data_IF_502396415862
#
_entry.id   IF_502396415862
#
_cell.length_a   1.000
_cell.length_b   1.000
_cell.length_c   1.000
_cell.angle_alpha   90.00
_cell.angle_beta   90.00
_cell.angle_gamma   90.00
#
_symmetry.space_group_name_H-M   'P 1'
#
loop_
_entity.id
_entity.type
_entity.pdbx_description
1 polymer ?
#
# COMPACT_ATOMS: atom_id res chain seq x y z
N UNK A 1 18.00 13.72 8.54
CA UNK A 1 17.84 12.61 9.74
C UNK A 1 16.51 12.50 11.07
N UNK A 2 16.74 14.05 11.50
CA UNK A 2 15.74 13.94 13.07
C UNK A 2 14.70 13.38 12.38
N UNK A 3 13.96 13.96 11.79
CA UNK A 3 12.56 13.25 11.65
C UNK A 3 12.20 11.72 11.03
N UNK A 4 13.62 11.30 10.57
CA UNK A 4 13.67 9.54 10.18
C UNK A 4 13.31 9.40 11.71
N UNK A 5 14.57 9.47 12.91
CA UNK A 5 14.77 9.22 14.00
C UNK A 5 13.49 9.22 15.20
N UNK A 6 12.46 9.67 14.58
CA UNK A 6 11.35 10.24 15.12
C UNK A 6 9.91 8.96 14.49
N UNK A 7 10.59 8.72 13.45
CA UNK A 7 9.36 7.69 13.29
C UNK A 7 9.70 6.65 13.67
N UNK A 8 11.14 5.71 13.71
CA UNK A 8 11.55 4.67 13.74
C UNK A 8 11.76 3.90 15.44
N UNK A 9 11.81 5.52 16.25
CA UNK A 9 12.07 5.69 17.62
C UNK A 9 11.95 4.24 18.70
N UNK A 10 10.00 3.85 18.57
CA UNK A 10 9.03 3.09 18.65
C UNK A 10 9.99 1.82 18.72
N UNK A 11 10.51 1.37 17.43
CA UNK A 11 11.19 -0.34 16.85
C UNK A 11 12.12 0.07 17.16
N UNK A 12 13.24 1.15 17.28
CA UNK A 12 14.63 1.26 18.05
C UNK A 12 14.07 0.64 19.25
N UNK A 13 13.65 1.71 20.05
CA UNK A 13 13.25 1.05 21.74
C UNK A 13 12.86 -0.30 21.94
N UNK A 14 12.04 -0.69 20.83
CA UNK A 14 12.25 -2.33 20.86
C UNK A 14 12.81 -3.15 21.06
N UNK A 15 13.78 -3.13 20.28
CA UNK A 15 15.41 -3.42 19.47
C UNK A 15 16.32 -3.15 20.46
N UNK A 16 16.08 -2.35 20.93
CA UNK A 16 17.36 -2.47 22.56
C UNK A 16 16.84 -3.13 23.73
N UNK A 17 15.35 -3.32 23.77
CA UNK A 17 15.09 -4.14 24.88
C UNK A 17 14.56 -5.68 24.35
N UNK A 18 14.27 -5.84 23.65
CA UNK A 18 14.10 -7.58 22.88
C UNK A 18 15.02 -7.84 21.79
N UNK A 19 16.02 -7.39 21.14
CA UNK A 19 16.74 -7.49 19.73
C UNK A 19 16.16 -7.60 18.58
N UNK A 20 17.25 -7.09 17.77
CA UNK A 20 16.55 -6.88 16.11
C UNK A 20 15.59 -7.45 15.49
N UNK A 21 16.21 -8.97 15.58
CA UNK A 21 15.08 -9.90 15.14
C UNK A 21 13.90 -9.85 16.08
N UNK A 22 13.85 -9.47 17.26
CA UNK A 22 12.45 -9.51 17.69
C UNK A 22 11.71 -8.25 17.59
N UNK A 23 12.36 -6.90 17.03
CA UNK A 23 11.50 -5.72 16.43
C UNK A 23 11.05 -6.01 14.59
N UNK A 24 11.15 -7.14 14.23
CA UNK A 24 10.98 -6.81 12.87
C UNK A 24 10.15 -6.74 12.47
N UNK A 25 8.86 -6.80 13.31
CA UNK A 25 7.40 -6.77 12.92
C UNK A 25 7.07 -4.90 12.59
N UNK A 26 8.05 -4.69 13.81
CA UNK A 26 7.57 -3.17 14.04
C UNK A 26 8.65 -2.47 12.95
N UNK A 27 9.32 -3.00 12.64
CA UNK A 27 10.03 -1.82 11.20
C UNK A 27 9.37 -2.49 10.16
N UNK A 28 8.53 -3.81 9.52
CA UNK A 28 7.66 -3.79 9.07
C UNK A 28 6.72 -2.81 8.75
N UNK A 29 5.81 -2.45 9.95
CA UNK A 29 4.76 -1.53 10.55
C UNK A 29 5.88 -0.12 10.12
N UNK A 30 6.79 0.06 10.44
CA UNK A 30 7.35 1.46 9.68
C UNK A 30 7.76 1.46 8.16
N UNK A 31 8.32 0.82 7.69
CA UNK A 31 7.96 0.31 6.34
C UNK A 31 7.01 0.70 5.76
N UNK A 32 5.83 0.22 6.04
CA UNK A 32 4.66 0.48 5.49
C UNK A 32 4.08 2.08 5.82
N UNK A 33 4.14 2.58 6.75
CA UNK A 33 3.70 3.98 7.36
C UNK A 33 4.77 4.70 6.55
N UNK A 34 6.33 4.53 6.22
CA UNK A 34 7.17 5.38 5.36
C UNK A 34 6.87 5.38 3.37
N UNK A 35 6.27 4.51 3.02
CA UNK A 35 5.44 4.15 1.57
C UNK A 35 3.91 4.40 1.56
N UNK A 36 3.21 4.83 2.91
CA UNK A 36 1.96 5.16 3.09
C UNK A 36 2.07 6.78 3.37
N UNK A 37 3.28 7.20 3.75
CA UNK A 37 3.56 9.04 3.70
C UNK A 37 4.37 9.39 2.15
N UNK A 38 4.67 8.75 1.65
CA UNK A 38 5.78 8.58 0.27
C UNK A 38 7.25 9.58 0.91
N UNK A 39 7.41 9.15 2.10
CA UNK A 39 8.42 8.85 2.92
C UNK A 39 9.98 8.38 2.73
N UNK A 40 10.35 9.05 1.50
CA UNK A 40 11.60 8.45 0.95
C UNK A 40 12.94 7.75 1.51
N UNK A 41 13.12 8.68 2.31
CA UNK A 41 14.04 9.05 3.62
C UNK A 41 13.66 8.03 4.90
N UNK A 42 12.73 7.68 5.21
CA UNK A 42 12.07 6.80 6.53
C UNK A 42 12.20 5.43 5.72
N UNK A 43 12.03 5.34 3.91
CA UNK A 43 11.78 4.11 3.48
C UNK A 43 13.30 3.06 3.30
N UNK A 44 14.17 4.00 2.89
CA UNK A 44 15.44 3.79 2.77
C UNK A 44 16.56 3.67 4.12
N UNK A 45 16.00 4.07 5.49
CA UNK A 45 16.53 3.80 6.69
C UNK A 45 15.48 2.23 7.02
N UNK A 46 14.73 2.55 7.06
CA UNK A 46 13.81 1.42 7.36
C UNK A 46 14.04 0.15 6.66
N UNK A 47 14.76 -0.35 5.27
CA UNK A 47 15.16 -1.36 4.94
C UNK A 47 16.86 -1.35 5.03
N UNK A 48 17.76 -0.60 5.41
CA UNK A 48 18.59 -0.54 6.10
C UNK A 48 18.56 -1.50 7.44
N UNK A 49 17.71 -0.98 7.85
CA UNK A 49 17.60 -1.60 9.52
C UNK A 49 16.87 -2.93 8.96
N UNK A 50 16.28 -3.27 8.43
CA UNK A 50 15.68 -4.70 7.50
C UNK A 50 16.95 -5.46 7.51
N UNK A 51 17.81 -5.02 6.60
CA UNK A 51 19.01 -5.29 5.94
C UNK A 51 19.44 -5.65 6.98
N UNK A 52 20.03 -5.12 8.78
CA UNK A 52 20.68 -5.46 9.81
C UNK A 52 19.86 -6.15 10.34
N UNK A 53 18.36 -6.92 10.25
CA UNK A 53 17.83 -7.67 11.07
C UNK A 53 18.09 -8.92 10.45
N UNK A 54 18.22 -9.15 8.67
CA UNK A 54 18.61 -10.15 7.95
C UNK A 54 20.21 -10.51 8.50
N UNK A 55 21.34 -9.40 8.55
CA UNK A 55 22.26 -9.72 8.68
C UNK A 55 22.58 -10.24 10.12
N UNK A 56 21.65 -9.81 11.53
CA UNK A 56 21.99 -10.56 12.39
C UNK A 56 21.30 -12.45 12.65
N UNK A 57 20.03 -12.63 11.82
CA UNK A 57 19.68 -13.54 11.77
C UNK A 57 20.64 -14.61 11.07
N UNK A 58 21.04 -13.89 10.01
CA UNK A 58 21.91 -15.05 8.99
C UNK A 58 23.38 -15.49 9.79
N UNK A 59 23.84 -14.68 10.93
CA UNK A 59 24.70 -14.95 12.03
C UNK A 59 24.07 -16.26 13.00
N UNK A 60 23.19 -15.81 13.58
CA UNK A 60 22.01 -16.76 14.46
C UNK A 60 21.93 -17.93 13.82
N UNK A 61 21.79 -18.19 13.10
CA UNK A 61 20.97 -19.35 11.88
C UNK A 61 22.68 -19.68 11.39
N UNK A 62 23.53 -19.03 11.03
CA UNK A 62 24.76 -19.30 10.47
C UNK A 62 24.27 -19.92 9.26
N UNK A 63 23.21 -19.34 8.35
CA UNK A 63 22.88 -19.57 7.10
C UNK A 63 23.21 -18.34 5.64
N UNK A 64 24.36 -18.61 4.45
CA UNK A 64 24.90 -17.72 3.85
C UNK A 64 23.94 -17.27 3.32
N UNK A 65 22.32 -17.83 2.69
CA UNK A 65 21.45 -17.58 2.16
C UNK A 65 20.54 -15.81 2.59
N UNK A 66 20.50 -15.87 3.93
CA UNK A 66 20.15 -14.87 4.63
C UNK A 66 20.97 -13.67 4.61
N UNK A 67 22.41 -13.40 4.12
CA UNK A 67 23.34 -12.71 4.07
C UNK A 67 22.66 -12.07 2.89
N UNK A 68 22.58 -13.42 1.80
CA UNK A 68 22.17 -12.52 0.68
C UNK A 68 20.90 -11.88 0.24
N UNK A 69 19.83 -11.87 1.18
CA UNK A 69 18.83 -11.51 1.39
C UNK A 69 19.02 -9.69 2.07
N UNK A 70 19.88 -9.76 3.26
CA UNK A 70 20.43 -8.29 3.76
C UNK A 70 20.93 -7.69 2.78
N UNK A 71 22.07 -7.86 1.52
CA UNK A 71 22.53 -7.56 0.99
C UNK A 71 21.57 -6.99 -0.21
N UNK A 72 20.85 -7.64 -0.39
CA UNK A 72 20.01 -7.18 -1.25
C UNK A 72 18.92 -6.12 -1.03
N UNK A 73 18.97 -6.20 0.20
CA UNK A 73 18.21 -4.61 0.94
C UNK A 73 19.16 -3.58 1.17
N UNK A 74 20.03 -3.70 1.19
CA UNK A 74 21.06 -2.55 1.51
C UNK A 74 21.25 -1.88 0.08
N UNK A 75 21.78 -2.84 -1.22
CA UNK A 75 21.47 -2.81 -2.53
C UNK A 75 20.05 -1.65 -2.81
N UNK A 76 18.85 -2.52 -2.25
CA UNK A 76 17.60 -1.47 -2.33
C UNK A 76 17.84 -0.09 -2.03
N UNK A 77 18.15 -0.13 -0.65
CA UNK A 77 17.82 0.61 0.00
C UNK A 77 18.97 2.26 -0.41
N UNK A 78 20.25 1.88 -1.62
CA UNK A 78 21.17 2.22 -1.72
C UNK A 78 20.55 2.87 -3.33
N UNK A 79 20.08 2.43 -4.17
CA UNK A 79 19.41 2.92 -5.35
C UNK A 79 17.80 3.61 -4.85
N UNK A 80 17.23 3.84 -4.00
CA UNK A 80 16.34 4.27 -3.36
C UNK A 80 16.80 5.93 -3.01
N UNK A 81 17.81 5.79 -2.43
CA UNK A 81 18.65 6.71 -1.61
C UNK A 81 18.95 8.10 -2.72
N UNK A 82 18.76 8.91 -2.16
CA UNK A 82 18.96 10.46 -2.47
C UNK A 82 20.18 10.92 -2.12
N UNK A 83 20.03 10.76 -0.86
CA UNK A 83 21.36 11.11 0.12
C UNK A 83 22.78 10.74 0.29
N UNK A 84 23.90 10.93 -0.59
CA UNK A 84 25.12 10.54 -0.65
C UNK A 84 25.70 10.19 0.44
N UNK A 85 26.00 10.60 1.74
CA UNK A 85 25.93 10.30 2.95
C UNK A 85 25.55 8.81 3.57
N UNK A 86 24.70 8.84 3.69
CA UNK A 86 23.17 7.65 3.98
C UNK A 86 24.32 6.34 2.90
N UNK A 87 24.33 6.70 1.36
CA UNK A 87 25.03 5.60 0.30
C UNK A 87 26.64 5.24 1.13
N UNK A 88 27.24 6.08 1.36
CA UNK A 88 28.60 5.13 1.73
C UNK A 88 28.15 4.25 3.14
N UNK A 89 27.55 4.55 4.16
CA UNK A 89 27.24 3.77 5.15
C UNK A 89 26.26 2.45 4.58
N UNK A 90 25.65 2.43 3.46
CA UNK A 90 24.65 1.68 3.17
C UNK A 90 25.91 0.39 2.08
N UNK A 91 26.78 0.96 1.33
CA UNK A 91 27.74 0.38 0.76
C UNK A 91 28.99 -0.32 1.77
N UNK A 92 28.92 0.51 2.64
CA UNK A 92 30.23 -0.46 4.03
C UNK A 92 29.24 -1.55 4.32
N UNK A 93 28.46 -1.34 4.84
CA UNK A 93 26.93 -2.72 5.27
C UNK A 93 27.02 -3.72 3.98
N UNK A 94 26.73 -3.51 3.29
CA UNK A 94 26.70 -4.47 1.58
C UNK A 94 28.08 -5.25 2.00
N UNK A 95 29.43 -4.43 1.74
CA UNK A 95 30.48 -5.19 1.83
C UNK A 95 30.89 -6.27 3.30
N UNK A 96 30.43 -5.38 4.04
CA UNK A 96 30.42 -6.39 5.15
C UNK A 96 29.58 -7.53 5.26
N UNK A 97 28.47 -7.57 5.41
CA UNK A 97 27.19 -8.67 4.49
C UNK A 97 28.28 -9.76 3.59
N UNK A 98 29.00 -9.11 2.69
CA UNK A 98 29.40 -10.10 1.29
C UNK A 98 30.54 -10.42 2.20
N UNK A 99 31.24 -10.34 2.62
CA UNK A 99 32.57 -10.87 4.08
C UNK A 99 32.02 -12.01 4.47
N UNK A 100 31.06 -11.54 5.50
CA UNK A 100 30.04 -12.57 6.18
C UNK A 100 29.70 -13.55 5.76
N UNK A 101 29.10 -13.88 4.22
CA UNK A 101 29.19 -14.81 3.51
C UNK A 101 30.02 -15.46 2.98
N UNK A 102 31.17 -14.92 2.20
CA UNK A 102 32.13 -15.45 2.04
C UNK A 102 32.91 -16.44 2.87
N UNK A 103 32.67 -16.21 4.14
CA UNK A 103 33.87 -16.94 5.25
C UNK A 103 35.20 -15.69 5.08
N UNK A 104 35.93 -16.58 6.21
CA UNK A 104 37.88 -16.70 6.22
C UNK A 104 38.13 -17.38 5.62
N UNK A 105 38.04 -17.04 4.59
CA UNK A 105 38.96 -17.63 3.43
C UNK A 105 38.98 -17.18 1.79
N UNK A 106 37.67 -16.71 1.01
CA UNK A 106 37.43 -16.55 -0.06
C UNK A 106 37.88 -15.11 -0.40
N UNK A 107 38.93 -14.90 -1.42
CA UNK A 107 39.99 -13.86 -2.40
C UNK A 107 39.08 -14.08 -3.27
N UNK A 108 37.49 -14.49 -3.85
CA UNK A 108 37.25 -14.42 -4.75
C UNK A 108 36.07 -13.09 -4.57
N UNK A 109 36.66 -11.89 -5.42
CA UNK A 109 35.63 -10.72 -5.81
C UNK A 109 34.81 -11.80 -6.64
N UNK A 110 33.76 -11.82 -6.32
CA UNK A 110 32.84 -12.12 -6.70
C UNK A 110 32.02 -10.93 -7.20
N UNK A 111 32.45 -10.96 -8.37
CA UNK A 111 31.60 -9.54 -9.24
C UNK A 111 30.06 -10.22 -9.51
N UNK A 112 28.84 -9.07 -9.35
CA UNK A 112 27.90 -9.63 -9.24
C UNK A 112 27.58 -9.90 -10.04
N UNK A 113 27.10 -11.03 -10.23
CA UNK A 113 26.05 -12.05 -11.38
C UNK A 113 24.53 -11.31 -11.07
N UNK A 114 23.68 -10.38 -11.70
CA UNK A 114 22.23 -10.91 -11.32
C UNK A 114 21.73 -12.51 -11.77
N UNK A 115 21.27 -13.23 -11.00
CA UNK A 115 20.80 -14.43 -11.31
C UNK A 115 19.93 -14.32 -12.73
N UNK A 116 19.99 -14.97 -13.33
CA UNK A 116 19.71 -14.48 -14.87
C UNK A 116 18.25 -14.40 -14.92
N UNK A 117 17.55 -13.40 -16.05
CA UNK A 117 16.52 -13.23 -15.90
C UNK A 117 15.59 -13.69 -16.17
N UNK A 118 15.99 -15.37 -16.32
CA UNK A 118 14.86 -16.24 -16.93
C UNK A 118 14.54 -17.26 -15.32
N UNK A 119 15.25 -17.03 -14.22
CA UNK A 119 14.89 -17.47 -13.01
C UNK A 119 14.66 -16.87 -12.10
N UNK A 120 14.27 -15.24 -12.37
CA UNK A 120 13.23 -14.30 -10.84
C UNK A 120 12.34 -13.96 -11.61
N UNK A 121 11.63 -14.54 -12.60
CA UNK A 121 10.32 -14.27 -13.07
C UNK A 121 9.15 -14.92 -12.35
N UNK A 122 8.72 -14.48 -11.40
CA UNK A 122 7.54 -15.38 -10.96
C UNK A 122 6.49 -15.36 -11.85
N UNK A 123 5.36 -16.35 -12.19
CA UNK A 123 4.56 -16.64 -12.78
C UNK A 123 3.25 -15.44 -12.45
N UNK A 124 3.18 -14.98 -13.21
CA UNK A 124 1.76 -13.83 -12.58
C UNK A 124 1.02 -15.06 -11.77
N UNK A 125 0.64 -16.55 -11.84
CA UNK A 125 -0.08 -17.30 -11.09
C UNK A 125 0.14 -17.59 -10.08
N UNK A 126 2.17 -17.16 -9.64
CA UNK A 126 2.00 -17.97 -8.31
C UNK A 126 1.93 -16.52 -7.18
N UNK A 127 2.11 -15.52 -8.63
CA UNK A 127 1.88 -13.79 -7.59
C UNK A 127 0.40 -14.04 -7.01
N UNK A 128 -0.55 -14.60 -7.75
CA UNK A 128 -1.66 -14.89 -7.39
C UNK A 128 -2.06 -15.47 -6.45
N UNK A 129 -1.34 -16.53 -6.52
CA UNK A 129 -1.76 -17.82 -5.54
C UNK A 129 -1.58 -17.20 -3.88
N UNK A 130 -0.31 -16.68 -3.89
CA UNK A 130 0.20 -15.57 -2.42
C UNK A 130 -1.05 -14.65 -1.95
N UNK A 131 -1.87 -13.97 -2.76
CA UNK A 131 -2.61 -13.23 -2.54
C UNK A 131 -3.96 -13.83 -2.64
N UNK A 132 -4.26 -14.78 -2.98
CA UNK A 132 -5.95 -15.80 -2.80
C UNK A 132 -6.04 -15.75 -1.61
N UNK A 133 -5.46 -15.87 -0.17
CA UNK A 133 -6.23 -15.85 0.71
C UNK A 133 -5.86 -14.48 1.68
N UNK A 134 -5.12 -13.48 1.28
CA UNK A 134 -4.81 -12.66 1.87
C UNK A 134 -6.38 -11.32 1.83
N UNK A 135 -6.47 -12.10 0.08
CA UNK A 135 -7.74 -11.02 -0.53
C UNK A 135 -9.00 -10.95 -0.21
N UNK A 136 -9.37 -12.85 0.27
CA UNK A 136 -10.52 -13.62 1.04
C UNK A 136 -10.69 -12.88 2.43
N UNK A 137 -9.50 -12.55 3.07
CA UNK A 137 -9.93 -12.04 4.31
C UNK A 137 -9.92 -10.62 4.62
N UNK A 138 -9.58 -9.88 3.32
CA UNK A 138 -9.95 -8.45 3.42
C UNK A 138 -11.14 -8.17 2.94
N UNK A 139 -11.79 -9.36 2.16
CA UNK A 139 -13.35 -8.94 1.88
C UNK A 139 -13.98 -9.29 3.20
N UNK A 140 -13.53 -10.36 3.73
CA UNK A 140 -14.57 -10.95 5.41
C UNK A 140 -14.21 -9.89 6.71
N UNK A 141 -13.67 -9.18 6.56
CA UNK A 141 -13.45 -8.21 7.25
C UNK A 141 -12.61 -8.67 8.56
N UNK A 142 -11.51 -9.34 8.52
CA UNK A 142 -10.73 -9.73 9.24
C UNK A 142 -9.73 -8.04 9.74
N UNK A 143 -8.62 -9.06 10.61
CA UNK A 143 -7.90 -8.00 11.23
C UNK A 143 -6.82 -7.06 10.26
N UNK A 144 -7.21 -5.88 9.91
CA UNK A 144 -6.57 -5.16 8.98
C UNK A 144 -5.09 -4.83 8.93
N UNK A 145 -4.84 -4.95 10.54
CA UNK A 145 -3.69 -4.55 11.22
C UNK A 145 -2.74 -5.57 10.51
N UNK A 146 -3.18 -6.93 10.99
CA UNK A 146 -2.10 -7.86 10.98
C UNK A 146 -2.27 -8.33 9.13
N UNK A 147 -3.52 -8.02 8.37
CA UNK A 147 -3.51 -8.09 6.71
C UNK A 147 -1.96 -6.77 5.98
N UNK A 148 -1.93 -5.85 6.67
CA UNK A 148 -0.94 -4.56 6.11
C UNK A 148 0.71 -5.44 6.88
N UNK A 149 0.67 -6.15 7.82
CA UNK A 149 1.91 -6.74 7.94
C UNK A 149 2.07 -7.45 6.78
N UNK A 150 1.28 -8.66 6.74
CA UNK A 150 1.50 -9.93 6.52
C UNK A 150 1.49 -9.21 4.28
N UNK A 151 1.06 -8.24 4.04
CA UNK A 151 1.16 -7.49 2.70
C UNK A 151 2.44 -7.01 2.47
N UNK A 152 3.15 -6.29 3.67
CA UNK A 152 4.19 -5.66 4.02
C UNK A 152 5.30 -6.89 3.95
N UNK A 153 5.50 -7.79 4.23
CA UNK A 153 5.93 -9.25 4.07
C UNK A 153 6.19 -9.65 2.75
N UNK A 154 5.21 -9.32 1.74
CA UNK A 154 5.36 -9.56 0.60
C UNK A 154 5.89 -8.77 -0.21
N UNK A 155 5.84 -7.89 0.24
CA UNK A 155 6.80 -6.29 -0.13
C UNK A 155 8.29 -6.52 -0.27
N UNK A 156 8.60 -6.76 1.04
CA UNK A 156 9.85 -7.43 1.60
C UNK A 156 10.16 -8.58 0.49
N UNK A 157 9.69 -9.79 0.37
CA UNK A 157 9.60 -10.68 -0.60
C UNK A 157 10.13 -10.40 -1.54
N UNK A 158 9.09 -9.37 -2.36
CA UNK A 158 9.69 -9.37 -3.62
C UNK A 158 10.68 -8.76 -4.26
N UNK A 159 11.05 -7.49 -3.02
CA UNK A 159 12.53 -6.81 -2.86
C UNK A 159 13.67 -7.75 -2.94
N UNK A 160 13.29 -8.67 -2.45
CA UNK A 160 14.57 -9.83 -1.83
C UNK A 160 15.09 -10.74 -3.06
N UNK A 161 13.55 -10.93 -3.75
CA UNK A 161 13.94 -11.93 -5.10
C UNK A 161 13.65 -11.07 -6.43
N UNK A 162 13.77 -9.77 -6.36
CA UNK A 162 14.11 -9.09 -7.62
C UNK A 162 12.84 -8.92 -8.45
N UNK A 163 10.92 -9.83 -7.96
CA UNK A 163 10.24 -9.74 -8.30
C UNK A 163 9.31 -8.27 -8.34
N UNK A 164 9.32 -8.02 -9.02
CA UNK A 164 9.03 -6.58 -9.56
C UNK A 164 7.23 -6.51 -9.65
N UNK A 165 6.64 -7.30 -10.07
CA UNK A 165 5.29 -7.99 -10.36
C UNK A 165 4.96 -8.22 -8.39
N UNK A 166 5.56 -8.37 -7.35
CA UNK A 166 5.07 -9.27 -6.56
C UNK A 166 5.28 -8.02 -5.45
N UNK A 167 6.54 -7.34 -6.11
CA UNK A 167 6.56 -5.99 -4.91
C UNK A 167 5.33 -4.67 -5.52
N UNK A 168 5.16 -4.56 -6.51
CA UNK A 168 4.38 -4.02 -6.74
C UNK A 168 2.77 -3.94 -6.38
N UNK A 169 1.72 -5.39 -6.76
CA UNK A 169 1.14 -6.13 -6.38
C UNK A 169 0.86 -5.45 -4.92
N UNK A 170 1.91 -6.19 -3.90
CA UNK A 170 1.98 -6.17 -2.70
C UNK A 170 1.88 -4.63 -1.80
N UNK A 171 2.43 -3.45 -2.52
CA UNK A 171 2.37 -2.31 -2.50
C UNK A 171 1.08 -1.77 -2.56
N UNK A 172 0.04 -2.01 -3.81
CA UNK A 172 -0.99 -1.68 -4.19
C UNK A 172 -2.31 -2.38 -3.14
N UNK A 173 -2.33 -3.79 -2.61
CA UNK A 173 -2.97 -4.46 -1.58
C UNK A 173 -2.80 -3.70 -0.37
N UNK A 174 -1.75 -3.06 -0.28
CA UNK A 174 -1.75 -2.24 1.04
C UNK A 174 -2.47 -1.14 1.11
N UNK A 175 -2.40 -0.32 -0.29
CA UNK A 175 -3.61 0.89 -0.76
C UNK A 175 -4.76 0.12 -0.93
N UNK A 176 -5.10 -0.83 -0.71
CA UNK A 176 -6.48 -1.69 -0.28
C UNK A 176 -7.24 -1.54 0.69
N UNK A 177 -6.23 -2.22 1.32
CA UNK A 177 -6.60 -1.90 2.88
C UNK A 177 -7.32 -0.39 3.74
N UNK A 178 -5.55 0.30 3.16
CA UNK A 178 -6.93 1.93 3.46
C UNK A 178 -7.60 2.31 2.46
N UNK A 179 -7.76 2.09 1.39
CA UNK A 179 -8.79 2.38 0.60
C UNK A 179 -10.34 1.93 0.63
N UNK A 180 -10.26 0.22 1.40
CA UNK A 180 -11.60 -0.04 1.94
C UNK A 180 -11.90 0.80 3.17
N UNK A 181 -10.71 0.84 4.42
CA UNK A 181 -11.29 1.64 5.33
C UNK A 181 -11.47 3.09 5.50
N UNK A 182 -11.07 3.82 4.11
CA UNK A 182 -11.34 5.05 4.39
C UNK A 182 -12.46 4.80 3.19
N UNK A 183 -13.05 4.35 2.78
CA UNK A 183 -14.57 4.53 2.17
C UNK A 183 -15.43 3.88 3.17
N UNK A 184 -15.10 2.71 4.03
CA UNK A 184 -16.10 2.19 4.90
C UNK A 184 -16.57 3.30 6.34
N UNK A 185 -15.55 4.20 6.74
CA UNK A 185 -15.35 5.08 7.90
C UNK A 185 -15.43 6.25 7.26
N UNK A 186 -15.16 6.88 5.98
CA UNK A 186 -14.93 7.81 5.46
C UNK A 186 -13.71 8.52 5.86
N UNK A 187 -12.87 7.99 6.55
CA UNK A 187 -11.66 8.34 6.78
C UNK A 187 -10.97 9.06 6.10
N UNK A 188 -10.22 10.57 5.86
CA UNK A 188 -9.85 11.39 4.56
C UNK A 188 -8.22 10.78 4.67
N UNK A 189 -7.51 10.62 6.13
CA UNK A 189 -6.18 10.36 6.28
C UNK A 189 -6.32 8.88 5.59
N UNK A 190 -7.12 8.20 5.55
CA UNK A 190 -6.77 6.76 5.28
C UNK A 190 -6.97 6.78 3.54
N UNK A 191 -7.45 7.42 2.69
CA UNK A 191 -7.68 7.87 1.51
C UNK A 191 -6.49 8.48 1.06
N UNK A 192 -6.01 9.21 1.80
CA UNK A 192 -4.50 9.95 1.48
C UNK A 192 -2.89 9.15 1.44
N UNK A 193 -3.17 7.98 2.39
CA UNK A 193 -2.06 6.98 2.61
C UNK A 193 -2.61 5.95 1.51
N UNK A 194 -3.89 5.53 1.34
CA UNK A 194 -4.13 4.77 -0.80
C UNK A 194 -3.45 5.18 -1.65
N UNK A 195 -4.00 6.75 -1.84
CA UNK A 195 -3.22 7.45 -2.63
C UNK A 195 -1.61 7.37 -2.64
N UNK A 196 -1.25 7.88 -1.54
CA UNK A 196 0.18 7.48 -2.05
C UNK A 196 0.51 6.57 -1.97
N UNK A 197 -0.13 5.12 -1.71
CA UNK A 197 0.05 3.98 -1.92
C UNK A 197 0.30 3.65 -3.75
N UNK A 198 -0.93 3.85 -4.00
CA UNK A 198 -0.95 3.63 -5.53
C UNK A 198 -0.09 4.17 -5.78
N UNK A 199 0.55 5.38 -5.91
CA UNK A 199 1.60 6.33 -6.64
C UNK A 199 2.53 5.96 -6.12
N UNK A 200 3.61 5.19 -5.01
CA UNK A 200 4.17 4.53 -4.70
C UNK A 200 4.64 3.43 -5.61
N UNK A 201 3.29 2.42 -5.85
CA UNK A 201 3.54 1.35 -6.85
C UNK A 201 3.47 2.14 -7.95
N UNK A 202 3.10 3.06 -8.36
CA UNK A 202 2.95 3.68 -10.10
C UNK A 202 4.71 3.88 -10.26
N UNK A 203 5.32 4.46 -9.31
CA UNK A 203 6.37 5.40 -9.95
C UNK A 203 7.48 4.12 -9.45
N UNK A 204 7.03 2.29 -9.36
CA UNK A 204 7.95 0.85 -9.64
C UNK A 204 7.64 0.48 -10.68
N UNK A 205 6.29 0.11 -10.67
CA UNK A 205 5.48 -0.31 -12.39
C UNK A 205 6.14 -0.75 -13.76
N UNK A 206 6.93 -1.36 -14.15
CA UNK A 206 7.51 -1.45 -15.07
C UNK A 206 6.28 -2.49 -16.29
N UNK A 207 5.09 -2.89 -15.52
CA UNK A 207 4.59 -3.15 -17.21
C UNK A 207 2.99 -2.36 -16.79
N UNK A 208 2.57 -1.98 -18.43
CA UNK A 208 2.07 -0.68 -19.06
C UNK A 208 0.46 -0.92 -18.53
N UNK A 209 0.21 -2.87 -18.36
CA UNK A 209 -0.94 -2.96 -17.68
C UNK A 209 -1.11 -2.74 -16.55
N UNK A 210 -0.19 -2.86 -15.63
CA UNK A 210 -0.39 -2.79 -14.14
C UNK A 210 -0.16 -1.24 -13.99
N UNK A 211 0.16 -0.47 -14.87
CA UNK A 211 -0.11 0.94 -14.31
C UNK A 211 -1.64 1.71 -14.68
N UNK A 212 -2.05 0.88 -15.99
CA UNK A 212 -3.94 1.07 -15.84
C UNK A 212 -4.37 0.86 -14.91
N UNK A 213 -4.30 -0.57 -13.99
CA UNK A 213 -4.71 -0.79 -12.74
C UNK A 213 -4.66 0.45 -11.59
N UNK A 214 -3.56 0.46 -11.67
CA UNK A 214 -2.96 2.15 -10.42
C UNK A 214 -3.63 2.95 -10.48
N UNK A 215 -3.88 3.96 -11.93
CA UNK A 215 -4.44 4.78 -12.38
C UNK A 215 -6.11 4.54 -12.26
N UNK A 216 -6.29 3.18 -12.53
CA UNK A 216 -8.04 3.33 -12.19
C UNK A 216 -8.13 3.22 -10.56
N UNK A 217 -7.24 2.56 -9.86
CA UNK A 217 -7.12 2.95 -8.60
C UNK A 217 -7.15 4.45 -7.76
N UNK A 218 -6.59 5.12 -8.32
CA UNK A 218 -6.23 6.73 -7.96
C UNK A 218 -7.17 6.84 -8.31
N UNK A 219 -8.07 7.26 -9.32
CA UNK A 219 -9.10 7.63 -10.11
C UNK A 219 -10.18 7.51 -8.48
N UNK A 220 -10.95 6.39 -8.82
CA UNK A 220 -11.60 6.04 -7.65
C UNK A 220 -11.43 6.64 -6.41
N UNK A 221 -10.56 6.45 -5.74
CA UNK A 221 -9.91 6.96 -4.53
C UNK A 221 -10.11 8.31 -4.57
N UNK A 222 -9.61 9.26 -6.00
CA UNK A 222 -10.09 10.71 -5.57
C UNK A 222 -11.71 10.66 -5.69
N UNK A 223 -12.57 10.14 -6.69
CA UNK A 223 -13.94 9.66 -6.79
C UNK A 223 -14.65 10.03 -5.63
N UNK A 224 -14.25 9.20 -4.52
CA UNK A 224 -14.68 8.71 -3.57
C UNK A 224 -14.18 9.55 -2.30
N UNK A 225 -12.88 10.50 -2.38
CA UNK A 225 -12.74 11.71 -1.28
C UNK A 225 -13.63 13.14 -1.63
N UNK A 226 -13.85 13.08 -3.21
CA UNK A 226 -15.10 14.06 -3.41
C UNK A 226 -16.23 13.99 -3.28
N UNK A 227 -17.05 12.82 -3.19
CA UNK A 227 -17.68 12.74 -2.35
C UNK A 227 -18.40 12.57 -1.45
N UNK A 228 -17.39 12.48 -0.51
CA UNK A 228 -16.96 12.82 0.80
C UNK A 228 -17.13 14.13 1.49
N UNK A 229 -16.41 15.56 1.22
CA UNK A 229 -16.21 16.40 0.78
C UNK A 229 -17.82 16.90 0.87
N UNK A 230 -18.78 16.23 -0.36
CA UNK A 230 -19.47 17.24 -0.90
C UNK A 230 -20.74 17.11 0.16
N UNK A 231 -20.55 15.90 1.03
CA UNK A 231 -21.29 15.32 1.88
C UNK A 231 -21.25 16.02 3.36
N UNK A 232 -19.95 16.68 3.27
CA UNK A 232 -19.53 16.81 4.69
C UNK A 232 -20.08 18.19 4.53
N UNK A 233 -20.03 18.77 3.53
CA UNK A 233 -20.40 20.68 3.24
C UNK A 233 -21.79 20.46 3.25
N UNK A 234 -22.73 19.90 2.93
CA UNK A 234 -23.99 19.77 2.80
C UNK A 234 -24.58 20.12 4.18
N UNK A 235 -24.10 18.96 4.97
CA UNK A 235 -24.16 18.74 6.52
C UNK A 235 -24.18 20.01 7.06
N UNK A 236 -22.74 20.86 7.03
CA UNK A 236 -22.46 21.75 7.66
C UNK A 236 -24.00 22.75 6.95
N UNK A 237 -24.30 23.39 5.89
CA UNK A 237 -25.01 24.41 5.49
C UNK A 237 -26.34 24.25 6.20
N UNK A 238 -27.25 22.93 6.35
CA UNK A 238 -27.89 22.15 7.21
C UNK A 238 -27.84 22.60 8.38
N UNK A 239 -26.92 22.47 9.35
CA UNK A 239 -26.71 22.42 10.74
C UNK A 239 -26.16 24.62 10.70
N UNK A 240 -26.03 24.98 9.75
CA UNK A 240 -25.87 26.16 9.93
C UNK A 240 -26.95 27.19 9.73
N UNK A 241 -28.23 26.67 8.76
CA UNK A 241 -29.38 26.87 8.59
C UNK A 241 -30.09 26.94 10.04
N UNK A 242 -29.93 25.57 10.51
CA UNK A 242 -30.89 25.33 11.64
C UNK A 242 -30.68 26.38 12.95
N UNK A 243 -29.30 26.61 13.03
CA UNK A 243 -28.95 27.53 13.96
C UNK A 243 -29.14 28.97 13.88
N UNK A 244 -29.62 29.67 12.36
CA UNK A 244 -29.93 31.12 11.73
C UNK A 244 -31.34 30.25 11.91
N UNK A 245 -32.09 29.40 12.38
CA UNK A 245 -33.37 29.71 12.25
C UNK A 245 -34.50 30.24 13.57
N UNK A 246 -33.39 29.94 14.15
CA UNK A 246 -34.05 30.59 15.56
C UNK A 246 -34.15 32.23 16.02
N UNK A 247 -34.45 32.97 14.51
CA UNK A 247 -34.58 34.38 14.93
C UNK A 247 -36.21 34.17 14.31
N UNK A 248 -37.22 34.44 15.05
CA UNK A 248 -38.27 35.07 14.88
C UNK A 248 -38.31 36.47 14.95
N UNK A 249 -39.27 36.78 13.27
CA UNK A 249 -40.59 37.68 13.75
C UNK A 249 -41.74 37.24 12.60
N UNK A 250 -42.84 36.81 14.06
CA UNK A 250 -44.27 36.99 14.17
C UNK A 250 -45.01 36.68 12.01
N UNK A 251 -45.86 35.74 11.91
CA UNK A 251 -46.98 35.82 11.59
C UNK A 251 -47.31 36.47 10.08
N UNK A 252 -47.42 35.73 9.31
CA UNK A 252 -48.06 36.06 7.76
C UNK A 252 -48.80 34.46 7.73
N UNK A 253 -49.87 34.08 7.09
CA UNK A 253 -50.79 33.20 6.35
C UNK A 253 -50.50 32.55 5.20
N UNK A 254 -49.99 31.94 4.74
CA UNK A 254 -50.31 30.79 3.42
C UNK A 254 -49.58 31.38 1.91
N UNK A 255 -48.95 30.11 1.90
CA UNK A 255 -49.22 29.31 0.32
C UNK A 255 -48.00 28.29 0.76
N UNK A 256 -48.48 26.92 0.38
CA UNK A 256 -47.84 25.76 -0.03
C UNK A 256 -46.84 26.06 -1.44
N UNK A 257 -45.69 25.52 -0.96
CA UNK A 257 -44.72 25.20 -2.29
C UNK A 257 -44.69 23.32 -2.60
N UNK A 258 -45.37 23.42 -3.21
CA UNK A 258 -44.60 21.80 -3.58
C UNK A 258 -43.14 21.70 -4.35
N UNK A 259 -42.18 21.26 -3.09
CA UNK A 259 -40.72 20.97 -3.69
C UNK A 259 -40.68 19.44 -3.72
N UNK A 260 -40.33 19.57 -5.58
CA UNK A 260 -39.66 18.14 -6.15
C UNK A 260 -38.73 17.95 -5.07
N UNK A 261 -38.83 17.01 -4.28
CA UNK A 261 -37.65 16.56 -4.08
C UNK A 261 -37.00 15.88 -5.09
N UNK A 262 -36.16 16.32 -5.67
CA UNK A 262 -34.79 15.52 -6.58
C UNK A 262 -33.90 15.63 -5.46
N UNK A 263 -34.01 14.85 -5.08
CA UNK A 263 -32.98 13.25 -4.37
C UNK A 263 -31.41 13.46 -5.24
N UNK A 264 -30.89 13.70 -3.67
CA UNK A 264 -28.74 13.58 -4.12
C UNK A 264 -28.59 12.16 -4.30
N UNK A 265 -28.99 11.54 -5.41
CA UNK A 265 -29.11 9.80 -5.52
C UNK A 265 -27.78 9.69 -6.25
N UNK A 266 -26.92 10.77 -7.20
CA UNK A 266 -26.14 10.05 -7.59
C UNK A 266 -24.70 9.57 -7.40
N UNK A 267 -24.38 10.62 -6.10
CA UNK A 267 -22.92 10.29 -5.75
C UNK A 267 -22.64 8.91 -4.42
N UNK A 268 -23.94 8.61 -3.78
CA UNK A 268 -23.91 7.54 -2.74
C UNK A 268 -24.14 6.24 -3.76
N UNK A 269 -25.40 6.48 -4.36
CA UNK A 269 -25.04 5.16 -5.81
C UNK A 269 -23.70 4.96 -6.36
N UNK A 270 -23.10 5.46 -6.70
CA UNK A 270 -21.75 5.20 -7.60
C UNK A 270 -21.04 4.54 -6.78
N UNK A 271 -20.35 4.59 -5.74
CA UNK A 271 -19.37 4.15 -4.94
C UNK A 271 -20.06 2.63 -4.68
N UNK A 272 -21.13 2.26 -4.51
CA UNK A 272 -21.96 0.66 -3.79
C UNK A 272 -22.44 -0.05 -5.14
N UNK A 273 -22.70 0.64 -6.31
CA UNK A 273 -22.67 0.55 -7.77
C UNK A 273 -21.48 -0.03 -8.32
N UNK A 274 -20.30 0.48 -8.31
CA UNK A 274 -19.12 0.20 -8.28
C UNK A 274 -18.51 -1.10 -8.02
N UNK A 275 -18.49 -1.12 -6.66
CA UNK A 275 -18.20 -2.45 -5.58
C UNK A 275 -18.89 -3.55 -6.11
N UNK A 276 -20.50 -3.42 -5.99
CA UNK A 276 -21.32 -4.07 -6.62
C UNK A 276 -20.66 -4.69 -8.10
N UNK A 277 -20.60 -3.93 -9.06
CA UNK A 277 -20.10 -4.63 -10.04
C UNK A 277 -18.88 -5.38 -10.12
N UNK A 278 -17.85 -5.19 -9.29
CA UNK A 278 -16.45 -5.60 -9.14
C UNK A 278 -17.23 -7.46 -8.46
N UNK A 279 -17.96 -7.02 -7.60
CA UNK A 279 -18.23 -8.46 -6.64
C UNK A 279 -19.00 -9.64 -7.44
N UNK A 280 -19.59 -8.76 -8.34
CA UNK A 280 -20.79 -9.62 -9.23
C UNK A 280 -19.90 -9.99 -10.16
N UNK A 281 -19.01 -9.63 -10.80
CA UNK A 281 -17.90 -9.54 -11.85
C UNK A 281 -17.08 -10.61 -11.24
N UNK A 282 -16.15 -10.48 -10.29
CA UNK A 282 -15.72 -12.10 -9.66
C UNK A 282 -15.99 -13.18 -9.26
N UNK A 283 -17.61 -12.63 -8.87
CA UNK A 283 -18.56 -13.86 -9.05
C UNK A 283 -18.95 -14.46 -10.24
N UNK A 284 -18.94 -13.98 -11.19
CA UNK A 284 -19.31 -14.73 -12.50
C UNK A 284 -18.17 -15.02 -12.78
N UNK A 285 -16.69 -14.75 -12.98
CA UNK A 285 -15.38 -15.00 -13.42
C UNK A 285 -15.55 -16.51 -12.44
N UNK A 286 -15.71 -16.64 -10.99
CA UNK A 286 -15.30 -17.94 -10.09
C UNK A 286 -16.67 -19.09 -10.81
N UNK A 287 -17.66 -18.82 -11.41
CA UNK A 287 -18.40 -19.26 -12.10
C UNK A 287 -18.01 -19.42 -13.37
N UNK A 288 -16.82 -19.36 -13.79
CA UNK A 288 -16.84 -19.62 -15.52
C UNK A 288 -17.96 -18.46 -16.41
N UNK A 289 -18.49 -17.75 -16.14
CA UNK A 289 -18.93 -16.97 -17.06
C UNK A 289 -18.46 -15.39 -17.66
N UNK A 290 -17.74 -16.07 -18.00
CA UNK A 290 -16.54 -14.86 -19.02
C UNK A 290 -17.34 -13.80 -19.31
N UNK A 291 -18.44 -13.78 -20.18
CA UNK A 291 -19.12 -12.46 -20.69
C UNK A 291 -19.35 -11.97 -19.82
N UNK A 292 -20.23 -12.15 -18.76
CA UNK A 292 -21.16 -11.48 -17.84
C UNK A 292 -19.69 -11.25 -16.73
N UNK A 293 -18.64 -11.82 -16.41
CA UNK A 293 -17.48 -11.29 -15.57
C UNK A 293 -17.27 -9.95 -16.44
N UNK A 294 -16.77 -9.73 -17.57
CA UNK A 294 -16.31 -8.48 -18.61
C UNK A 294 -17.17 -7.35 -18.47
N UNK A 295 -18.50 -8.19 -18.64
CA UNK A 295 -19.36 -7.17 -18.70
C UNK A 295 -19.76 -6.14 -17.40
N UNK A 296 -19.19 -6.57 -16.26
CA UNK A 296 -19.62 -6.00 -14.84
C UNK A 296 -18.23 -5.37 -14.44
N UNK A 297 -17.07 -5.93 -15.13
CA UNK A 297 -15.72 -4.72 -15.10
C UNK A 297 -15.75 -3.78 -15.93
N UNK A 298 -16.31 -4.06 -17.25
CA UNK A 298 -16.50 -2.86 -18.05
C UNK A 298 -17.49 -1.22 -17.47
N UNK A 299 -19.03 -2.55 -16.71
CA UNK A 299 -19.58 -1.24 -16.47
C UNK A 299 -18.72 -0.42 -14.70
N UNK A 300 -17.99 -1.19 -14.54
CA UNK A 300 -17.76 -0.43 -13.46
C UNK A 300 -16.25 0.59 -13.70
N UNK A 301 -15.70 0.02 -14.75
CA UNK A 301 -14.53 1.18 -15.72
C UNK A 301 -15.82 2.55 -16.05
N UNK A 302 -16.65 2.24 -16.43
CA UNK A 302 -17.07 3.20 -16.99
C UNK A 302 -17.63 4.05 -16.00
N UNK A 303 -18.29 3.96 -14.38
CA UNK A 303 -18.87 4.82 -13.59
C UNK A 303 -17.59 5.19 -13.18
N UNK A 304 -16.09 5.11 -13.39
CA UNK A 304 -15.18 6.09 -13.24
C UNK A 304 -14.61 6.85 -13.94
N UNK A 305 -14.62 6.49 -15.23
CA UNK A 305 -13.46 7.55 -16.22
C UNK A 305 -14.79 8.39 -17.10
N UNK A 306 -16.14 8.08 -16.61
CA UNK A 306 -16.69 8.53 -17.10
C UNK A 306 -17.25 7.97 -19.26
N UNK A 307 -18.17 8.03 -19.50
CA UNK A 307 -18.60 8.06 -21.20
C UNK A 307 -17.72 8.62 -22.13
#
# INVERSE_FOLDING_TARGET
MLRVCQKLRAADARSKRHGLVRAETDYLRALQDAMADMDRCAEVEVLKTLGDVNLEKGRLEKNPEIFDRAMVLYRTALLRCKDAGVGDSLEHRYHYAEKLRLGKGSTATSSYEPLSNAKRMSSLAKVAEKFQHLDRRLTVGGNEKSLLIEYTKLVIEGIVNDDNTLEVEAIKSVGDVYLKRGTETRDAPCLTKATALYNTALARCERVQGKVVLIHRLLYTAKTRQGTKRSRNKSRRYRVQQQQGHVRPRDFPGTSPNADVIGDSKGRRSDKSYQEHLTTGDRALADGKLDVAEQNFASALRLIHGA
#
